data_IF_408145718093
#
_entry.id   IF_408145718093
#
_cell.length_a   1.000
_cell.length_b   1.000
_cell.length_c   1.000
_cell.angle_alpha   90.00
_cell.angle_beta   90.00
_cell.angle_gamma   90.00
#
_symmetry.space_group_name_H-M   'P 1'
#
loop_
_entity.id
_entity.type
_entity.pdbx_description
1 polymer ?
#
# COMPACT_ATOMS: atom_id res chain seq x y z
N UNK A 1 21.77 -16.62 -24.34
CA UNK A 1 20.57 -15.85 -24.83
C UNK A 1 20.26 -16.69 -25.44
N UNK A 2 18.88 -16.83 -26.16
CA UNK A 2 17.73 -17.07 -26.61
C UNK A 2 17.52 -16.71 -27.53
N UNK A 3 17.67 -16.98 -28.86
CA UNK A 3 17.74 -16.00 -29.97
C UNK A 3 16.52 -15.06 -30.34
N UNK A 4 15.93 -13.78 -30.54
CA UNK A 4 14.80 -13.35 -30.86
C UNK A 4 13.63 -14.33 -31.23
N UNK A 5 14.41 -14.65 -32.28
CA UNK A 5 13.28 -15.67 -33.36
C UNK A 5 12.90 -16.59 -32.68
N UNK A 6 13.40 -17.62 -31.57
CA UNK A 6 13.23 -18.39 -30.86
C UNK A 6 11.73 -18.04 -29.91
N UNK A 7 11.46 -16.70 -29.27
CA UNK A 7 10.38 -16.44 -28.31
C UNK A 7 9.24 -16.04 -29.30
N UNK A 8 9.13 -15.82 -30.47
CA UNK A 8 7.70 -15.75 -31.25
C UNK A 8 6.91 -16.82 -31.51
N UNK A 9 6.03 -17.15 -30.57
CA UNK A 9 5.05 -18.08 -30.85
C UNK A 9 4.98 -19.29 -30.29
N UNK A 10 6.26 -18.92 -29.03
CA UNK A 10 5.94 -19.94 -27.87
C UNK A 10 4.72 -20.07 -26.72
N UNK A 11 3.92 -18.74 -26.97
CA UNK A 11 2.75 -18.72 -26.25
C UNK A 11 1.64 -19.88 -26.23
N UNK A 12 1.73 -20.83 -28.05
CA UNK A 12 0.94 -21.24 -28.54
C UNK A 12 1.09 -22.61 -28.46
N UNK A 13 1.94 -23.26 -28.42
CA UNK A 13 2.54 -24.46 -28.19
C UNK A 13 3.71 -25.03 -27.51
N UNK A 14 4.16 -24.31 -26.30
CA UNK A 14 5.72 -24.81 -25.67
C UNK A 14 5.15 -24.92 -24.16
N UNK A 15 5.34 -26.14 -23.38
CA UNK A 15 5.42 -26.69 -22.31
C UNK A 15 6.52 -25.49 -21.64
N UNK A 16 5.86 -25.39 -19.94
CA UNK A 16 6.72 -24.11 -19.77
C UNK A 16 8.21 -24.75 -18.94
N UNK A 17 9.49 -23.59 -19.58
CA UNK A 17 10.64 -24.79 -18.86
C UNK A 17 10.65 -24.51 -17.40
N UNK A 18 11.69 -25.45 -16.89
CA UNK A 18 12.14 -25.40 -15.50
C UNK A 18 12.38 -24.49 -14.36
N UNK A 19 12.23 -22.87 -15.01
CA UNK A 19 12.25 -22.03 -14.19
C UNK A 19 11.21 -21.19 -14.35
N UNK A 20 10.53 -21.58 -15.18
CA UNK A 20 9.07 -21.11 -15.20
C UNK A 20 8.42 -21.49 -14.48
N UNK A 21 8.37 -23.33 -14.37
CA UNK A 21 7.56 -23.87 -13.41
C UNK A 21 8.50 -23.75 -12.01
N UNK A 22 9.29 -23.30 -12.14
CA UNK A 22 10.03 -22.69 -10.27
C UNK A 22 9.26 -21.49 -10.12
N UNK A 23 9.04 -20.48 -10.85
CA UNK A 23 8.14 -19.30 -10.71
C UNK A 23 6.76 -19.87 -10.20
N UNK A 24 6.24 -20.43 -11.14
CA UNK A 24 4.65 -20.13 -10.59
C UNK A 24 5.05 -21.07 -9.37
N UNK A 25 5.14 -22.15 -9.16
CA UNK A 25 5.39 -22.77 -7.77
C UNK A 25 5.94 -22.08 -6.82
N UNK A 26 6.64 -20.98 -6.82
CA UNK A 26 6.84 -20.22 -5.57
C UNK A 26 5.71 -19.22 -5.57
N UNK A 27 5.66 -18.64 -6.13
CA UNK A 27 4.35 -17.92 -6.41
C UNK A 27 2.81 -17.86 -6.67
N UNK A 28 2.37 -19.55 -6.08
CA UNK A 28 1.28 -20.03 -5.85
C UNK A 28 0.38 -20.23 -6.65
N UNK A 29 1.26 -20.21 -8.59
CA UNK A 29 0.58 -20.03 -9.50
C UNK A 29 0.71 -21.10 -10.39
N UNK A 30 0.95 -22.37 -9.81
CA UNK A 30 0.74 -23.93 -10.56
C UNK A 30 -0.57 -24.52 -11.35
N UNK A 31 -1.45 -23.71 -10.63
CA UNK A 31 -2.82 -24.32 -11.47
C UNK A 31 -3.27 -23.25 -12.60
N UNK A 32 -2.27 -22.15 -13.02
CA UNK A 32 -2.65 -21.84 -14.20
C UNK A 32 -1.86 -22.24 -15.66
N UNK A 33 -2.97 -22.15 -16.58
CA UNK A 33 -2.73 -22.76 -17.60
C UNK A 33 -0.72 -22.58 -18.25
N UNK A 34 0.25 -23.10 -18.66
CA UNK A 34 1.08 -23.08 -19.60
C UNK A 34 1.19 -21.19 -20.54
N UNK A 35 -0.34 -21.85 -21.41
CA UNK A 35 -0.09 -20.41 -22.04
C UNK A 35 -0.26 -18.92 -21.41
N UNK A 36 -1.42 -19.35 -20.21
CA UNK A 36 -1.86 -18.04 -19.89
C UNK A 36 -0.89 -17.65 -18.55
N UNK A 37 0.08 -18.20 -18.16
CA UNK A 37 1.18 -18.09 -17.19
C UNK A 37 2.68 -17.65 -18.53
N UNK A 38 2.89 -18.13 -19.88
CA UNK A 38 3.32 -17.89 -21.11
C UNK A 38 2.72 -15.54 -21.46
N UNK A 39 1.79 -15.65 -21.41
CA UNK A 39 1.07 -14.33 -21.98
C UNK A 39 1.48 -13.48 -21.14
N UNK A 40 1.22 -13.66 -19.85
CA UNK A 40 1.87 -12.32 -18.51
C UNK A 40 3.76 -12.50 -18.33
N UNK A 41 4.75 -13.35 -19.06
CA UNK A 41 5.43 -13.54 -18.76
C UNK A 41 6.26 -13.02 -19.97
N UNK A 42 5.97 -13.53 -20.83
CA UNK A 42 6.63 -13.03 -21.96
C UNK A 42 6.18 -11.32 -22.14
N UNK A 43 7.26 -10.50 -22.02
CA UNK A 43 6.86 -9.04 -22.49
C UNK A 43 7.00 -8.70 -24.21
N UNK A 44 5.84 -7.61 -24.57
CA UNK A 44 5.87 -6.78 -25.45
C UNK A 44 7.03 -6.92 -26.65
N UNK A 45 8.42 -6.29 -25.67
CA UNK A 45 9.70 -6.13 -26.20
C UNK A 45 10.45 -7.60 -27.15
N UNK A 46 9.65 -8.68 -26.04
CA UNK A 46 10.94 -10.06 -26.96
C UNK A 46 10.01 -10.45 -27.69
N UNK A 47 8.08 -10.35 -27.61
CA UNK A 47 7.38 -10.82 -29.02
C UNK A 47 6.20 -9.24 -28.97
N UNK A 48 6.39 -8.95 -30.26
CA UNK A 48 5.47 -7.73 -30.24
C UNK A 48 4.19 -8.46 -30.70
N UNK A 49 3.78 -9.31 -30.58
CA UNK A 49 2.59 -10.19 -31.00
C UNK A 49 1.95 -10.40 -29.69
N UNK A 50 2.34 -10.55 -28.72
CA UNK A 50 1.54 -10.79 -27.40
C UNK A 50 0.96 -9.54 -27.15
N UNK A 51 0.22 -9.36 -27.63
CA UNK A 51 -0.99 -7.77 -27.36
C UNK A 51 -1.61 -8.22 -25.97
N UNK A 52 -2.00 -9.37 -25.15
CA UNK A 52 -2.17 -9.92 -24.11
C UNK A 52 -1.86 -9.51 -22.67
N UNK A 53 -0.05 -9.62 -22.77
CA UNK A 53 0.27 -9.27 -22.10
C UNK A 53 0.17 -7.75 -21.16
N UNK A 54 -0.19 -6.15 -21.95
CA UNK A 54 -1.11 -5.40 -21.90
C UNK A 54 -2.07 -5.30 -20.86
N UNK A 55 -2.92 -6.11 -21.61
CA UNK A 55 -4.43 -5.82 -20.84
C UNK A 55 -4.62 -6.93 -19.82
N UNK A 56 -3.88 -7.73 -19.27
CA UNK A 56 -3.69 -8.66 -18.02
C UNK A 56 -2.89 -7.84 -17.15
N UNK A 57 -1.56 -7.09 -17.46
CA UNK A 57 -1.06 -6.06 -16.23
C UNK A 57 -1.85 -4.75 -16.20
N UNK A 58 -2.96 -4.46 -16.80
CA UNK A 58 -3.95 -3.81 -16.44
C UNK A 58 -5.03 -4.37 -16.00
N UNK A 59 -5.68 -5.12 -15.69
CA UNK A 59 -6.40 -5.97 -15.22
C UNK A 59 -5.74 -6.26 -13.98
N UNK A 60 -4.62 -6.53 -13.18
CA UNK A 60 -4.09 -6.83 -12.61
C UNK A 60 -3.63 -5.65 -11.23
N UNK A 61 -3.67 -4.61 -12.47
CA UNK A 61 -2.90 -3.77 -11.43
C UNK A 61 -4.19 -2.88 -11.27
N UNK A 62 -6.09 -3.03 -12.00
CA UNK A 62 -6.73 -2.72 -11.00
C UNK A 62 -7.08 -3.42 -10.28
N UNK A 63 -6.94 -4.64 -10.16
CA UNK A 63 -7.32 -6.07 -9.09
C UNK A 63 -6.78 -5.39 -7.51
N UNK A 64 -4.59 -4.89 -7.96
CA UNK A 64 -4.43 -4.99 -6.99
C UNK A 64 -5.03 -3.22 -6.25
N UNK A 65 -5.35 -2.75 -7.11
CA UNK A 65 -5.97 -0.84 -6.20
C UNK A 65 -6.79 -1.64 -5.87
N UNK A 66 -7.95 -2.11 -6.40
CA UNK A 66 -9.07 -2.41 -5.54
C UNK A 66 -8.66 -3.17 -3.76
N UNK A 67 -8.67 -4.49 -4.00
CA UNK A 67 -7.81 -5.33 -2.62
C UNK A 67 -7.52 -4.24 -2.12
N UNK A 68 -6.21 -3.77 -2.58
CA UNK A 68 -5.34 -2.79 -1.19
C UNK A 68 -6.15 -1.42 -0.61
N UNK A 69 -6.91 -1.27 -1.31
CA UNK A 69 -7.94 0.08 -0.95
C UNK A 69 -9.02 -0.52 -0.31
N UNK A 70 -9.40 -1.47 -0.56
CA UNK A 70 -10.37 -2.18 0.42
C UNK A 70 -9.77 -2.30 1.70
N UNK A 71 -8.69 -3.16 2.06
CA UNK A 71 -8.09 -3.73 2.92
C UNK A 71 -7.47 -2.45 3.55
N UNK A 72 -6.89 -1.07 2.97
CA UNK A 72 -6.65 -0.40 4.28
C UNK A 72 -7.80 0.56 4.48
N UNK A 73 -9.01 0.40 3.70
CA UNK A 73 -10.19 1.25 3.99
C UNK A 73 -10.61 1.03 5.70
N UNK A 74 -10.58 -0.41 5.45
CA UNK A 74 -11.37 -1.41 6.71
C UNK A 74 -10.46 -1.75 7.99
N UNK A 75 -9.06 -1.19 7.24
CA UNK A 75 -8.09 -1.55 8.70
C UNK A 75 -7.90 -0.46 9.06
N UNK A 76 -8.15 0.63 8.86
CA UNK A 76 -8.28 2.34 9.21
C UNK A 76 -9.55 3.03 8.79
N UNK A 77 -10.78 2.55 9.99
CA UNK A 77 -11.79 3.09 8.88
C UNK A 77 -11.72 4.52 9.53
N UNK A 78 -11.34 5.33 10.89
CA UNK A 78 -11.57 6.78 10.40
C UNK A 78 -9.91 7.20 10.06
N UNK A 79 -9.61 6.92 8.86
CA UNK A 79 -8.41 7.50 8.00
C UNK A 79 -9.02 8.55 7.01
N UNK A 80 -8.80 10.05 7.42
CA UNK A 80 -9.44 10.54 6.37
C UNK A 80 -9.23 10.72 4.62
N UNK A 81 -9.69 10.65 4.37
CA UNK A 81 -9.49 10.51 2.03
C UNK A 81 -8.19 10.92 1.85
N UNK A 82 -7.64 11.89 2.03
CA UNK A 82 -6.55 12.32 1.71
C UNK A 82 -5.15 11.38 2.25
N UNK A 83 -4.85 10.90 3.73
CA UNK A 83 -3.78 9.94 3.34
C UNK A 83 -4.33 8.66 3.63
N UNK A 84 -5.11 7.96 2.94
CA UNK A 84 -6.27 7.26 2.62
C UNK A 84 -5.61 6.75 1.54
N UNK A 85 -5.60 7.99 0.47
CA UNK A 85 -5.51 7.74 -0.91
C UNK A 85 -4.09 7.74 -1.30
N UNK A 86 -3.30 8.47 -0.40
CA UNK A 86 -1.51 8.62 -0.46
C UNK A 86 -1.07 7.09 0.34
N UNK A 87 -1.72 6.68 1.52
CA UNK A 87 -1.39 5.40 1.72
C UNK A 87 -1.38 4.32 0.64
N UNK A 88 -2.44 4.17 -0.44
CA UNK A 88 -2.89 3.51 -1.28
C UNK A 88 -2.07 3.30 -2.11
N UNK A 89 -1.43 4.69 -2.50
CA UNK A 89 -0.26 5.38 -3.43
C UNK A 89 0.99 4.20 -3.42
N UNK A 90 1.42 3.96 -2.04
CA UNK A 90 2.82 3.71 -1.54
C UNK A 90 2.91 1.89 -1.79
N UNK A 91 1.46 1.45 -1.80
CA UNK A 91 1.49 0.42 -1.60
C UNK A 91 1.53 -0.25 -3.11
N UNK A 92 1.06 0.56 -4.02
CA UNK A 92 1.00 0.11 -5.73
C UNK A 92 2.47 0.97 -6.29
N UNK A 93 3.11 1.52 -5.37
CA UNK A 93 4.45 2.40 -5.72
C UNK A 93 5.52 1.39 -6.33
N UNK A 94 6.42 1.66 -7.18
CA UNK A 94 7.28 0.80 -8.74
C UNK A 94 8.14 -0.12 -7.24
N UNK A 95 8.62 0.36 -6.55
CA UNK A 95 9.19 0.35 -5.39
C UNK A 95 9.09 -1.27 -4.69
N UNK A 96 7.78 -1.05 -4.31
CA UNK A 96 7.10 -1.99 -3.85
C UNK A 96 6.55 -2.88 -4.47
N UNK A 97 6.38 -3.06 -5.45
CA UNK A 97 5.89 -4.00 -6.98
C UNK A 97 7.20 -4.51 -7.11
N UNK A 98 8.53 -4.10 -7.65
CA UNK A 98 10.22 -4.30 -7.70
C UNK A 98 10.28 -5.32 -6.40
N UNK A 99 10.05 -4.88 -4.98
CA UNK A 99 10.72 -5.87 -3.85
C UNK A 99 9.76 -7.02 -4.17
N UNK A 100 8.70 -7.13 -4.56
CA UNK A 100 7.31 -8.20 -4.45
C UNK A 100 8.12 -9.08 -5.94
N UNK A 101 8.34 -8.99 -6.76
CA UNK A 101 8.54 -8.95 -7.96
C UNK A 101 10.04 -9.90 -7.64
N UNK A 102 11.13 -9.30 -7.23
CA UNK A 102 12.39 -9.34 -7.01
C UNK A 102 12.24 -10.39 -5.96
N UNK A 103 11.54 -10.56 -4.75
CA UNK A 103 11.18 -11.51 -3.54
C UNK A 103 10.83 -13.24 -4.29
N UNK A 104 10.39 -13.09 -5.36
CA UNK A 104 10.05 -14.08 -6.29
C UNK A 104 10.56 -14.38 -7.64
N UNK A 105 11.61 -13.35 -7.63
CA UNK A 105 12.86 -13.80 -8.42
C UNK A 105 12.11 -13.33 -9.75
N UNK A 106 11.33 -12.84 -10.17
CA UNK A 106 10.11 -12.41 -11.68
C UNK A 106 11.20 -11.77 -12.54
N UNK A 107 12.13 -11.11 -12.33
CA UNK A 107 12.93 -10.59 -13.19
C UNK A 107 14.01 -11.47 -13.67
N UNK A 108 14.99 -12.63 -12.93
CA UNK A 108 15.33 -13.45 -13.83
C UNK A 108 14.89 -14.07 -14.72
N UNK A 109 13.50 -14.61 -14.82
CA UNK A 109 12.51 -15.28 -15.40
C UNK A 109 12.08 -14.68 -16.41
N UNK A 110 11.39 -13.45 -16.34
CA UNK A 110 10.94 -12.78 -17.37
C UNK A 110 11.36 -12.55 -18.90
N UNK A 111 10.74 -13.02 -19.81
CA UNK A 111 11.50 -13.18 -21.44
C UNK A 111 11.22 -11.49 -21.69
N UNK A 112 12.31 -10.87 -22.12
CA UNK A 112 12.49 -9.86 -22.37
C UNK A 112 13.57 -9.28 -23.32
N UNK A 113 13.54 -8.17 -24.59
CA UNK A 113 15.39 -7.63 -24.91
C UNK A 113 15.97 -7.25 -24.28
N UNK A 114 17.14 -7.01 -24.07
CA UNK A 114 18.19 -6.86 -22.92
C UNK A 114 17.99 -5.45 -23.46
N UNK A 115 18.20 -4.71 -21.92
CA UNK A 115 18.39 -3.12 -22.40
C UNK A 115 18.63 -3.10 -21.02
N UNK A 116 18.82 -1.27 -20.38
CA UNK A 116 19.13 -0.95 -19.62
C UNK A 116 18.27 -1.43 -18.49
N UNK A 117 19.66 -1.46 -16.71
CA UNK A 117 18.85 -2.12 -15.87
C UNK A 117 17.28 -1.06 -14.85
N UNK A 118 17.67 0.10 -15.31
CA UNK A 118 16.08 0.78 -15.62
C UNK A 118 14.81 0.01 -16.12
N UNK A 119 14.93 -0.04 -16.92
CA UNK A 119 14.01 -1.02 -17.87
C UNK A 119 13.60 -2.19 -17.48
N UNK A 120 14.59 -2.43 -16.69
CA UNK A 120 14.58 -4.25 -16.32
C UNK A 120 13.52 -4.02 -14.91
N UNK A 121 13.16 -2.91 -14.17
CA UNK A 121 12.95 -3.23 -13.24
C UNK A 121 11.48 -3.08 -13.39
N UNK A 122 11.38 -2.18 -14.36
CA UNK A 122 10.10 -1.66 -15.04
C UNK A 122 9.41 -3.15 -15.44
N UNK A 123 10.18 -3.52 -16.54
CA UNK A 123 9.50 -4.99 -16.96
C UNK A 123 9.02 -6.00 -15.76
N UNK A 124 9.90 -5.77 -15.25
CA UNK A 124 9.68 -6.52 -14.21
C UNK A 124 8.34 -6.24 -13.04
N UNK A 125 8.18 -5.01 -12.48
CA UNK A 125 6.95 -4.97 -12.38
C UNK A 125 5.60 -5.01 -13.00
N UNK A 126 5.80 -4.61 -14.45
CA UNK A 126 5.03 -4.93 -15.29
C UNK A 126 4.39 -6.60 -15.38
N UNK A 127 5.26 -7.33 -15.33
CA UNK A 127 4.92 -8.90 -15.29
C UNK A 127 4.74 -9.11 -13.92
N UNK A 128 4.95 -8.99 -12.73
CA UNK A 128 3.87 -9.57 -12.04
C UNK A 128 2.48 -8.84 -11.62
N UNK A 129 2.54 -7.43 -11.92
CA UNK A 129 1.16 -7.08 -12.33
C UNK A 129 0.41 -8.19 -13.42
N UNK A 130 1.11 -8.25 -14.64
CA UNK A 130 0.08 -9.26 -15.77
C UNK A 130 0.17 -10.31 -15.11
N UNK A 131 1.24 -11.16 -13.84
CA UNK A 131 0.70 -12.50 -13.39
C UNK A 131 -0.58 -12.21 -12.53
N UNK A 132 -0.62 -11.33 -11.66
CA UNK A 132 -2.04 -11.60 -10.70
C UNK A 132 -3.58 -11.35 -11.79
N UNK A 133 -2.58 -10.22 -12.89
CA UNK A 133 -3.99 -10.38 -13.99
C UNK A 133 -4.35 -11.55 -14.63
N UNK A 134 -3.04 -12.84 -14.79
CA UNK A 134 -3.72 -14.16 -15.04
C UNK A 134 -3.91 -14.70 -14.33
N UNK A 135 -3.79 -14.35 -12.70
CA UNK A 135 -4.65 -15.28 -11.71
C UNK A 135 -6.03 -14.86 -11.16
N UNK A 136 -5.82 -13.37 -11.81
CA UNK A 136 -7.64 -12.91 -11.77
C UNK A 136 -8.09 -13.95 -12.97
N UNK A 137 -8.07 -13.44 -14.53
CA UNK A 137 -8.68 -14.39 -15.26
C UNK A 137 -9.12 -15.62 -14.86
N UNK A 138 -7.95 -16.56 -14.68
CA UNK A 138 -8.01 -18.28 -14.47
C UNK A 138 -8.62 -18.90 -13.22
N UNK A 139 -8.04 -17.73 -12.18
CA UNK A 139 -8.89 -18.51 -10.66
C UNK A 139 -9.70 -17.20 -9.84
N UNK A 140 -10.38 -16.43 -10.73
CA UNK A 140 -11.16 -15.39 -10.28
C UNK A 140 -10.81 -14.78 -9.11
N UNK A 141 -11.35 -13.67 -8.57
CA UNK A 141 -12.07 -12.49 -7.83
C UNK A 141 -10.65 -13.57 -6.41
N UNK A 142 -11.85 -14.08 -5.57
CA UNK A 142 -10.93 -14.75 -4.27
C UNK A 142 -9.18 -15.30 -3.96
N UNK A 143 -8.70 -16.45 -5.07
CA UNK A 143 -7.25 -16.73 -5.72
C UNK A 143 -6.49 -15.06 -5.45
N UNK A 144 -6.92 -14.44 -6.28
CA UNK A 144 -6.21 -13.32 -6.22
C UNK A 144 -6.13 -12.13 -5.59
N UNK A 145 -7.12 -12.12 -4.60
CA UNK A 145 -7.17 -11.36 -3.41
C UNK A 145 -6.16 -11.95 -2.51
N UNK A 146 -6.84 -13.15 -2.07
CA UNK A 146 -5.93 -13.93 -1.22
C UNK A 146 -4.24 -13.90 -1.66
N UNK A 147 -3.65 -13.95 -2.85
CA UNK A 147 -2.56 -13.86 -3.48
C UNK A 147 -2.16 -12.51 -3.44
N UNK A 148 -2.66 -11.39 -3.15
CA UNK A 148 -2.51 -9.72 -2.99
C UNK A 148 -2.56 -9.86 -1.42
N UNK A 149 -3.27 -10.03 -0.57
CA UNK A 149 -2.98 -10.01 1.04
C UNK A 149 -1.90 -10.32 1.32
N UNK A 150 -1.87 -11.87 0.98
CA UNK A 150 -0.62 -12.24 1.50
C UNK A 150 0.70 -11.61 1.26
N UNK A 151 0.83 -11.08 -0.11
CA UNK A 151 2.07 -10.58 -0.38
C UNK A 151 2.12 -8.91 -0.59
N UNK A 152 1.39 -8.15 -0.31
CA UNK A 152 1.48 -6.42 0.01
C UNK A 152 1.04 -6.41 1.19
N UNK A 153 0.32 -6.61 2.09
CA UNK A 153 -0.34 -6.20 3.08
C UNK A 153 0.21 -7.24 4.53
N UNK A 154 1.09 -7.82 4.40
CA UNK A 154 2.48 -8.08 5.43
C UNK A 154 2.87 -7.05 6.06
N UNK A 155 3.52 -6.36 4.72
CA UNK A 155 4.22 -4.94 5.00
C UNK A 155 3.62 -4.07 6.15
N UNK A 156 2.22 -4.16 5.89
CA UNK A 156 1.38 -2.91 6.68
C UNK A 156 1.42 -3.24 8.59
N UNK A 157 1.83 -4.60 9.25
CA UNK A 157 1.76 -5.06 10.32
C UNK A 157 2.60 -4.42 10.80
N UNK A 158 4.26 -4.04 10.24
CA UNK A 158 5.12 -3.26 10.78
C UNK A 158 5.07 -1.90 10.59
N UNK A 159 4.46 -0.87 11.86
CA UNK A 159 4.60 0.41 12.13
C UNK A 159 4.43 1.28 11.09
N UNK A 160 3.31 0.94 10.08
CA UNK A 160 2.74 1.64 8.89
C UNK A 160 2.39 2.94 9.54
N UNK A 161 2.94 4.72 8.90
CA UNK A 161 1.99 5.50 9.91
C UNK A 161 1.59 6.07 8.36
N UNK A 162 -0.05 5.70 8.11
CA UNK A 162 -0.83 6.40 7.59
C UNK A 162 -0.88 8.30 7.09
N UNK A 163 -0.42 8.68 8.52
CA UNK A 163 -0.73 10.32 8.52
C UNK A 163 0.97 10.98 8.11
N UNK A 164 1.66 9.87 7.62
CA UNK A 164 3.65 10.16 7.75
C UNK A 164 3.19 12.11 6.14
N UNK A 165 2.40 11.48 5.36
CA UNK A 165 2.23 12.92 4.31
C UNK A 165 1.08 13.87 4.70
N UNK A 166 0.81 13.71 5.97
CA UNK A 166 -0.42 14.77 6.34
C UNK A 166 0.33 16.23 6.47
N UNK A 167 0.37 17.07 5.68
CA UNK A 167 1.09 17.83 5.93
C UNK A 167 0.13 19.37 7.14
N UNK A 168 -1.22 19.39 7.10
CA UNK A 168 -2.07 19.85 7.73
C UNK A 168 -2.14 19.40 8.86
N UNK A 169 -1.48 19.33 9.74
CA UNK A 169 -1.48 18.76 11.37
C UNK A 169 -1.60 20.12 12.12
N UNK A 170 -1.18 21.21 11.17
CA UNK A 170 -1.15 22.15 12.53
C UNK A 170 -2.41 23.42 12.44
N UNK A 171 -2.87 22.84 11.27
CA UNK A 171 -4.06 23.73 11.37
C UNK A 171 -5.53 23.55 11.68
N UNK A 172 -5.65 22.40 11.79
CA UNK A 172 -6.92 21.77 12.61
C UNK A 172 -6.93 21.66 14.49
N UNK A 173 -5.35 21.24 14.83
CA UNK A 173 -5.64 21.23 16.21
C UNK A 173 -4.94 22.47 16.56
N UNK A 174 -4.82 23.73 16.32
CA UNK A 174 -4.03 24.91 16.61
C UNK A 174 -4.79 25.45 17.70
N UNK A 175 -6.37 25.21 17.60
CA UNK A 175 -7.75 25.91 18.84
C UNK A 175 -7.38 25.01 20.52
N UNK A 176 -6.76 23.70 20.36
CA UNK A 176 -6.57 22.60 21.36
C UNK A 176 -5.10 22.90 22.12
N UNK A 177 -4.48 23.36 21.51
CA UNK A 177 -3.07 23.14 22.32
C UNK A 177 -2.71 24.06 23.98
N UNK A 178 -1.94 23.23 24.59
CA UNK A 178 -1.88 23.89 25.67
C UNK A 178 -0.24 23.52 25.92
N UNK A 179 0.52 24.49 27.15
CA UNK A 179 1.67 23.95 26.65
C UNK A 179 1.60 23.33 28.33
N UNK A 180 2.25 22.11 28.67
CA UNK A 180 2.20 21.65 29.77
C UNK A 180 3.80 22.20 30.66
N UNK A 181 4.72 22.17 30.45
CA UNK A 181 6.09 22.48 31.04
C UNK A 181 6.58 23.53 30.30
N UNK A 182 7.51 24.43 30.94
CA UNK A 182 9.31 24.56 30.09
C UNK A 182 9.99 24.41 30.90
N UNK A 183 10.80 24.40 29.53
CA UNK A 183 11.99 23.67 29.91
C UNK A 183 12.94 24.40 31.01
N UNK A 184 13.16 23.57 32.06
CA UNK A 184 14.11 23.88 32.75
C UNK A 184 15.79 23.83 32.42
N UNK A 185 16.16 24.89 32.31
CA UNK A 185 17.58 25.49 31.71
C UNK A 185 18.84 24.41 32.41
N UNK A 186 19.09 23.03 32.17
CA UNK A 186 20.12 22.86 31.97
C UNK A 186 20.16 21.08 31.42
N UNK A 187 21.22 21.41 29.92
CA UNK A 187 21.64 20.56 28.73
C UNK A 187 20.70 20.02 28.31
N UNK A 188 19.43 19.94 28.03
CA UNK A 188 18.59 19.13 27.31
C UNK A 188 16.99 20.36 27.79
N UNK A 189 17.29 21.22 27.34
CA UNK A 189 15.98 22.11 27.13
C UNK A 189 15.10 21.40 26.13
N UNK A 190 14.14 20.15 26.53
CA UNK A 190 12.89 19.53 25.71
C UNK A 190 11.86 20.30 26.22
N UNK A 191 11.06 20.92 25.18
CA UNK A 191 9.59 21.37 25.55
C UNK A 191 8.46 20.48 25.34
N UNK A 192 7.61 20.13 26.19
CA UNK A 192 6.67 18.79 26.40
C UNK A 192 4.99 19.99 26.36
N UNK A 193 4.69 19.36 25.10
CA UNK A 193 3.15 20.01 24.79
C UNK A 193 1.99 19.27 24.71
N UNK A 194 1.07 19.70 25.19
CA UNK A 194 -0.19 18.65 25.02
C UNK A 194 -1.35 18.94 24.28
N UNK A 195 -1.88 18.18 23.79
CA UNK A 195 -3.32 18.75 22.74
C UNK A 195 -5.08 18.49 23.65
N UNK A 196 -5.36 19.32 24.20
CA UNK A 196 -6.30 18.82 24.91
C UNK A 196 -8.04 19.26 24.36
N UNK A 197 -9.01 18.37 24.77
CA UNK A 197 -10.38 18.80 24.22
C UNK A 197 -11.39 19.23 25.71
N UNK A 198 -11.27 20.33 25.97
CA UNK A 198 -11.81 20.35 27.36
C UNK A 198 -10.67 20.17 28.33
N UNK A 199 -10.63 19.07 29.30
CA UNK A 199 -10.13 18.39 30.01
C UNK A 199 -9.27 17.19 29.60
N UNK A 200 -9.78 16.28 28.65
CA UNK A 200 -8.91 15.12 28.23
C UNK A 200 -8.05 15.63 27.43
N UNK A 201 -6.87 14.99 27.61
CA UNK A 201 -5.24 15.36 26.86
C UNK A 201 -5.62 14.03 25.72
N UNK A 202 -6.26 14.73 24.38
CA UNK A 202 -5.81 13.67 23.19
C UNK A 202 -4.34 13.23 22.46
N UNK A 203 -3.68 14.35 22.84
CA UNK A 203 -1.82 13.72 22.70
C UNK A 203 -1.21 14.55 23.70
N UNK A 204 0.25 14.15 23.22
CA UNK A 204 1.29 14.75 23.84
C UNK A 204 2.55 14.95 23.10
N UNK A 205 3.59 15.76 22.94
CA UNK A 205 4.79 15.93 22.24
C UNK A 205 6.16 16.08 23.00
N UNK A 206 7.12 16.21 22.29
CA UNK A 206 8.59 16.36 22.81
C UNK A 206 9.48 16.63 22.01
N UNK A 207 10.04 17.68 22.15
CA UNK A 207 10.96 18.42 21.22
C UNK A 207 12.04 19.31 21.67
N UNK A 208 12.88 20.08 20.94
CA UNK A 208 13.96 20.45 21.53
C UNK A 208 13.42 22.01 21.06
N UNK A 209 12.50 22.34 20.61
CA UNK A 209 11.66 23.42 19.94
C UNK A 209 10.31 23.73 20.14
N UNK A 210 9.63 24.33 20.69
CA UNK A 210 8.27 24.62 20.84
C UNK A 210 7.44 24.44 19.51
N UNK A 211 7.45 24.87 18.45
CA UNK A 211 6.78 24.74 17.31
C UNK A 211 7.27 23.26 16.92
N UNK A 212 7.92 21.91 17.08
CA UNK A 212 8.46 20.95 16.89
C UNK A 212 7.70 20.11 17.80
N UNK A 213 8.01 20.88 19.41
CA UNK A 213 6.88 19.92 20.26
C UNK A 213 5.40 20.20 20.04
N UNK A 214 4.76 21.25 19.61
CA UNK A 214 3.42 21.18 19.34
C UNK A 214 3.18 20.81 17.90
N UNK A 215 3.95 20.07 17.35
CA UNK A 215 3.73 19.55 15.81
C UNK A 215 3.48 18.03 16.34
N UNK A 216 4.40 17.79 17.33
CA UNK A 216 4.95 16.61 17.67
C UNK A 216 3.64 15.83 18.43
N UNK A 217 3.16 16.96 19.37
CA UNK A 217 1.99 16.80 19.99
C UNK A 217 0.33 16.92 19.25
N UNK A 218 0.75 17.40 18.25
CA UNK A 218 -0.83 17.50 17.55
C UNK A 218 -0.76 16.09 16.59
N UNK A 219 0.43 15.70 15.88
CA UNK A 219 0.88 15.09 15.27
C UNK A 219 0.11 13.19 15.90
N UNK A 220 0.67 13.28 17.14
CA UNK A 220 0.37 12.12 18.34
C UNK A 220 -1.13 11.99 18.43
N UNK A 221 -1.87 13.18 18.83
CA UNK A 221 -3.17 13.59 18.81
C UNK A 221 -3.94 12.56 17.29
N UNK A 222 -3.39 13.25 16.42
CA UNK A 222 -4.46 12.60 15.31
C UNK A 222 -3.79 11.64 14.92
N UNK A 223 -2.90 10.80 15.35
CA UNK A 223 -2.58 9.38 14.94
C UNK A 223 -3.35 8.56 16.00
N UNK A 224 -3.71 8.73 17.02
CA UNK A 224 -4.67 8.16 18.58
C UNK A 224 -5.78 8.23 17.65
N UNK A 225 -6.54 9.30 16.89
CA UNK A 225 -7.64 9.21 16.24
C UNK A 225 -8.05 8.55 15.25
N UNK A 226 -7.07 8.90 14.31
CA UNK A 226 -7.04 8.12 12.89
C UNK A 226 -6.40 7.07 12.34
N UNK A 227 -5.46 6.70 13.01
CA UNK A 227 -4.76 5.61 13.30
C UNK A 227 -5.27 3.84 13.94
N UNK A 228 -6.19 4.74 14.45
CA UNK A 228 -7.22 3.30 14.71
C UNK A 228 -6.89 1.97 13.82
N UNK A 229 -6.62 1.11 14.49
CA UNK A 229 -6.52 -0.51 13.54
C UNK A 229 -7.79 -1.14 13.96
N UNK A 230 -7.92 -1.92 12.95
CA UNK A 230 -8.33 -3.13 13.40
C UNK A 230 -8.00 -4.04 12.68
N UNK A 231 -7.50 -5.06 13.47
CA UNK A 231 -6.68 -6.50 13.28
C UNK A 231 -6.96 -6.94 12.07
N UNK A 232 -8.26 -7.36 12.50
CA UNK A 232 -8.89 -8.60 11.27
C UNK A 232 -10.21 -8.03 10.63
N UNK A 233 -10.18 -7.05 9.93
CA UNK A 233 -11.25 -6.68 9.37
C UNK A 233 -12.14 -7.09 8.27
N UNK A 234 -13.40 -7.41 8.70
CA UNK A 234 -14.25 -8.57 7.73
C UNK A 234 -13.98 -7.34 6.65
N UNK A 235 -13.68 -8.07 5.24
CA UNK A 235 -13.66 -7.20 3.77
C UNK A 235 -14.73 -7.25 3.29
N UNK A 236 -15.53 -6.18 2.18
CA UNK A 236 -16.11 -7.17 1.33
C UNK A 236 -15.86 -8.14 0.18
N UNK A 237 -14.99 -8.19 0.42
CA UNK A 237 -14.35 -9.58 -0.87
C UNK A 237 -14.65 -10.86 -0.30
N UNK A 238 -14.82 -10.91 0.79
CA UNK A 238 -15.04 -12.14 1.67
C UNK A 238 -16.18 -12.73 1.42
N UNK A 239 -16.22 -14.31 1.49
CA UNK A 239 -17.26 -14.56 1.62
C UNK A 239 -18.54 -14.53 2.38
N UNK A 240 -18.07 -14.44 3.73
CA UNK A 240 -18.85 -14.79 4.84
C UNK A 240 -19.37 -12.99 5.27
N UNK A 241 -18.71 -12.41 4.13
CA UNK A 241 -19.13 -11.00 4.37
C UNK A 241 -20.51 -10.22 4.99
N UNK A 242 -20.29 -9.80 5.92
CA UNK A 242 -21.57 -9.12 6.60
C UNK A 242 -21.64 -7.47 6.38
N UNK A 243 -22.16 -6.83 6.09
CA UNK A 243 -22.04 -5.16 6.26
C UNK A 243 -22.88 -5.07 7.57
N UNK A 244 -21.76 -4.40 8.93
CA UNK A 244 -21.76 -3.73 9.74
C UNK A 244 -22.14 -2.06 9.77
N UNK A 245 -22.58 -1.61 10.23
CA UNK A 245 -23.24 -0.14 9.57
C UNK A 245 -21.78 0.52 10.45
N UNK A 246 -21.09 1.25 9.40
CA UNK A 246 -20.40 1.94 9.57
C UNK A 246 -20.23 2.57 10.35
N UNK A 247 -20.06 3.34 12.24
CA UNK A 247 -20.07 4.45 12.42
C UNK A 247 -19.45 5.33 12.05
N UNK A 248 -19.74 6.69 11.28
CA UNK A 248 -19.30 7.43 10.99
C UNK A 248 -18.78 8.46 12.30
N UNK A 249 -17.14 8.27 12.45
CA UNK A 249 -16.46 9.00 13.79
C UNK A 249 -16.99 10.18 13.68
N UNK A 250 -17.75 10.74 12.84
CA UNK A 250 -18.08 12.12 13.34
C UNK A 250 -17.00 12.87 13.18
N UNK A 251 -17.11 14.62 12.75
CA UNK A 251 -16.44 15.82 12.97
C UNK A 251 -15.90 15.53 14.40
N UNK A 252 -14.69 15.03 14.88
CA UNK A 252 -14.72 15.74 16.18
C UNK A 252 -13.97 16.95 16.55
N UNK A 253 -13.44 17.59 15.47
CA UNK A 253 -13.39 18.98 15.53
C UNK A 253 -14.36 20.10 15.30
N UNK A 254 -14.96 20.55 16.20
CA UNK A 254 -16.12 20.81 16.09
C UNK A 254 -15.18 22.26 15.76
N UNK A 255 -15.46 23.23 14.58
CA UNK A 255 -15.08 25.02 14.48
C UNK A 255 -14.62 25.80 15.91
N UNK A 256 -14.37 25.61 15.76
CA UNK A 256 -13.36 26.27 17.37
C UNK A 256 -14.02 27.48 17.49
N UNK A 257 -15.44 26.96 18.71
CA UNK A 257 -16.19 28.33 19.21
C UNK A 257 -15.09 29.39 19.72
N UNK A 258 -15.62 30.13 19.66
CA UNK A 258 -14.54 32.04 19.76
C UNK A 258 -14.44 31.63 21.26
N UNK A 259 -12.93 31.76 21.32
CA UNK A 259 -13.23 32.55 22.98
C UNK A 259 -12.66 31.99 24.17
N UNK A 260 -11.81 31.07 24.68
CA UNK A 260 -11.52 31.01 25.89
C UNK A 260 -10.53 31.94 25.97
N UNK A 261 -10.83 33.29 26.34
CA UNK A 261 -9.80 33.71 27.32
C UNK A 261 -10.32 33.67 28.44
N UNK A 262 -8.98 33.04 29.10
CA UNK A 262 -9.16 32.70 30.54
C UNK A 262 -7.59 33.42 31.33
N UNK A 263 -7.83 34.10 31.95
CA UNK A 263 -6.83 34.95 32.73
C UNK A 263 -5.63 34.41 33.50
#
# INVERSE_FOLDING_TARGET
MTNNLELQGRISASPLTAAEHALAARMGLEELSPKRFLDAIIHPSADPSNTRFAKLSYMGSAALKMYITEYIYFKYPKLPVAPLTATIGEFYAHNVLFDVAQKYGVQKVVCRLPKNYLTDKTIACQSLLALIGALYWERGALACRQFILNNFCYRLSMNYNPLKHYYYVNSILSAHLRRLQKPRAEYSAMYIMGVYSGEEKLGEGFAPNEKQARRSAAMNALRQFYCVRVEEPDLPSSEDYSATPIEDPGVIFPKAGKEFIGN
#
